data_IF_648779339388
#
_entry.id   IF_648779339388
#
_cell.length_a   1.000
_cell.length_b   1.000
_cell.length_c   1.000
_cell.angle_alpha   90.00
_cell.angle_beta   90.00
_cell.angle_gamma   90.00
#
_symmetry.space_group_name_H-M   'P 1'
#
loop_
_entity.id
_entity.type
_entity.pdbx_description
1 polymer ?
#
# COMPACT_ATOMS: atom_id res chain seq x y z
N UNK A 1 6.72 -31.37 40.80
CA UNK A 1 7.45 -31.16 39.10
C UNK A 1 7.12 -32.31 38.39
N UNK A 2 6.20 -31.70 37.33
CA UNK A 2 5.75 -32.31 36.31
C UNK A 2 7.08 -32.14 35.04
N UNK A 3 7.53 -33.34 34.44
CA UNK A 3 8.21 -33.66 33.90
C UNK A 3 7.52 -33.79 32.45
N UNK A 4 7.35 -33.38 31.49
CA UNK A 4 7.06 -33.21 30.42
C UNK A 4 7.61 -34.12 29.33
N UNK A 5 6.55 -35.08 29.01
CA UNK A 5 6.96 -36.46 28.63
C UNK A 5 7.80 -36.77 26.97
N UNK A 6 7.27 -35.85 26.34
CA UNK A 6 7.44 -35.48 25.00
C UNK A 6 8.60 -34.54 24.50
N UNK A 7 9.54 -35.50 23.99
CA UNK A 7 11.40 -35.00 23.51
C UNK A 7 10.92 -33.67 22.68
N UNK A 8 11.62 -33.30 23.49
CA UNK A 8 12.11 -31.55 22.61
C UNK A 8 12.78 -31.52 21.61
N UNK A 9 12.65 -30.77 20.57
CA UNK A 9 11.97 -29.62 20.57
C UNK A 9 10.46 -29.49 20.06
N UNK A 10 9.06 -29.41 20.88
CA UNK A 10 7.68 -29.44 20.53
C UNK A 10 7.46 -28.64 19.57
N UNK A 11 7.10 -29.21 18.26
CA UNK A 11 6.63 -28.45 17.14
C UNK A 11 5.06 -29.22 16.74
N UNK A 12 4.55 -28.38 16.09
CA UNK A 12 2.91 -27.77 15.82
C UNK A 12 2.97 -27.50 14.43
N UNK A 13 2.18 -27.87 13.29
CA UNK A 13 2.10 -27.55 11.92
C UNK A 13 0.70 -27.14 12.40
N UNK A 14 0.94 -25.39 11.84
CA UNK A 14 -0.20 -24.46 11.13
C UNK A 14 -0.58 -24.08 9.82
N UNK A 15 -1.40 -24.37 9.42
CA UNK A 15 -1.97 -23.61 7.74
C UNK A 15 -3.08 -22.98 7.89
N UNK A 16 -2.70 -21.75 7.55
CA UNK A 16 -3.83 -20.29 7.79
C UNK A 16 -5.24 -20.98 7.29
N UNK A 17 -5.97 -20.99 7.67
CA UNK A 17 -7.31 -20.85 7.18
C UNK A 17 -7.28 -20.22 6.39
N UNK A 18 -7.74 -19.90 5.26
CA UNK A 18 -8.05 -19.17 3.68
C UNK A 18 -7.77 -17.95 3.89
N UNK A 19 -6.38 -17.69 3.96
CA UNK A 19 -6.57 -15.43 3.44
C UNK A 19 -5.13 -15.61 3.59
N UNK A 20 -4.53 -14.58 3.27
CA UNK A 20 -3.79 -13.53 3.57
C UNK A 20 -3.66 -12.84 5.01
N UNK A 21 -2.42 -12.51 5.76
CA UNK A 21 -2.91 -11.69 6.65
C UNK A 21 -1.73 -12.22 7.51
N UNK A 22 -1.54 -11.68 8.82
CA UNK A 22 -0.73 -11.96 10.42
C UNK A 22 -1.58 -12.64 11.10
N UNK A 23 -0.38 -13.35 11.65
CA UNK A 23 -1.55 -14.36 12.82
C UNK A 23 0.04 -14.52 13.76
N UNK A 24 -0.72 -14.39 15.27
CA UNK A 24 0.11 -14.08 16.35
C UNK A 24 -0.49 -15.23 17.30
N UNK A 25 1.19 -15.74 17.71
CA UNK A 25 0.71 -17.47 18.03
C UNK A 25 1.06 -17.10 19.61
N UNK A 26 0.36 -17.25 20.64
CA UNK A 26 0.19 -17.19 22.05
C UNK A 26 0.20 -18.75 23.00
N UNK A 27 1.40 -18.90 23.70
CA UNK A 27 1.13 -20.11 24.69
C UNK A 27 0.94 -19.71 25.93
N UNK A 28 -0.06 -20.47 26.50
CA UNK A 28 -0.41 -20.11 28.50
C UNK A 28 0.04 -22.01 28.74
N UNK A 29 0.43 -22.30 29.90
CA UNK A 29 0.32 -23.67 30.60
C UNK A 29 -0.65 -23.41 31.59
N UNK A 30 -1.45 -24.45 31.52
CA UNK A 30 -2.41 -25.02 32.48
C UNK A 30 -1.66 -26.18 33.55
N UNK A 31 -1.67 -25.99 34.99
CA UNK A 31 -1.10 -27.20 35.43
C UNK A 31 -2.51 -28.26 36.03
N UNK A 32 -2.30 -29.26 36.64
CA UNK A 32 -3.20 -30.03 37.18
C UNK A 32 -4.08 -29.47 38.36
N UNK A 33 -3.86 -28.19 38.80
CA UNK A 33 -4.45 -27.72 39.86
C UNK A 33 -5.49 -26.69 39.30
N UNK A 34 -5.27 -26.41 37.20
CA UNK A 34 -5.96 -25.76 37.02
C UNK A 34 -5.55 -23.77 37.27
N UNK A 35 -4.15 -23.94 37.83
CA UNK A 35 -3.69 -22.54 37.87
C UNK A 35 -3.00 -22.39 36.28
N UNK A 36 -2.97 -21.29 35.84
CA UNK A 36 -2.52 -20.83 34.48
C UNK A 36 -1.66 -20.14 34.47
N UNK A 37 -0.95 -19.34 33.37
CA UNK A 37 0.00 -18.22 33.05
C UNK A 37 -0.87 -17.13 32.78
N UNK A 38 -0.43 -15.90 33.56
CA UNK A 38 -1.60 -14.73 32.98
C UNK A 38 -0.29 -13.72 31.96
N UNK A 39 -0.55 -13.32 31.05
CA UNK A 39 -2.11 -13.15 31.06
C UNK A 39 -2.86 -14.30 30.11
N UNK A 40 -4.20 -14.61 30.08
CA UNK A 40 -5.04 -15.39 29.46
C UNK A 40 -6.36 -14.76 29.45
N UNK A 41 -7.41 -14.80 28.54
CA UNK A 41 -6.85 -15.16 27.03
C UNK A 41 -5.18 -13.38 27.14
N UNK A 42 -4.45 -14.00 25.76
CA UNK A 42 -3.40 -12.99 25.33
C UNK A 42 -4.65 -11.35 25.32
N UNK A 43 -3.94 -10.56 25.72
CA UNK A 43 -4.21 -9.37 25.54
C UNK A 43 -3.50 -7.96 25.06
N UNK A 44 -3.63 -7.10 24.79
CA UNK A 44 -2.53 -6.27 23.67
C UNK A 44 -0.98 -5.66 24.33
N UNK A 45 -1.03 -6.41 25.82
CA UNK A 45 0.61 -6.35 26.31
C UNK A 45 1.17 -7.59 26.79
N UNK A 46 0.27 -8.39 25.56
CA UNK A 46 0.97 -9.79 25.83
C UNK A 46 1.87 -10.03 24.02
N UNK A 47 3.17 -10.34 24.32
CA UNK A 47 3.98 -10.60 23.42
C UNK A 47 3.66 -12.53 22.79
N UNK A 48 3.34 -11.95 21.27
CA UNK A 48 3.73 -13.33 20.91
C UNK A 48 4.73 -14.24 20.08
N UNK A 49 4.30 -15.53 21.00
CA UNK A 49 5.81 -16.63 20.65
C UNK A 49 6.03 -16.83 19.37
N UNK A 50 5.23 -16.56 18.44
CA UNK A 50 5.51 -16.44 16.85
C UNK A 50 4.44 -15.77 15.86
N UNK A 51 5.45 -14.93 15.02
CA UNK A 51 4.50 -14.63 13.65
C UNK A 51 4.23 -15.17 12.78
N UNK A 52 3.26 -15.38 12.27
CA UNK A 52 3.93 -15.47 10.70
C UNK A 52 2.79 -14.60 9.50
N UNK A 53 2.96 -14.30 8.65
CA UNK A 53 2.69 -13.66 7.83
C UNK A 53 2.80 -14.35 6.17
N UNK A 54 1.00 -14.64 6.03
CA UNK A 54 0.92 -15.24 5.01
C UNK A 54 0.55 -14.48 3.79
N UNK A 55 1.68 -14.98 3.00
CA UNK A 55 1.62 -13.63 1.97
C UNK A 55 0.19 -13.96 0.65
N UNK A 56 0.16 -11.94 0.18
CA UNK A 56 -1.08 -11.75 -0.73
C UNK A 56 -0.44 -11.72 -1.79
N UNK A 57 -1.12 -12.20 -3.02
CA UNK A 57 -0.74 -11.91 -4.15
C UNK A 57 -1.68 -11.10 -5.05
N UNK A 58 -1.14 -9.94 -5.24
CA UNK A 58 -2.20 -8.77 -5.94
C UNK A 58 -2.11 -8.77 -7.42
N UNK A 59 -2.80 -9.10 -8.40
CA UNK A 59 -3.13 -9.23 -9.42
C UNK A 59 -3.48 -7.93 -10.37
N UNK A 60 -2.97 -7.20 -11.19
CA UNK A 60 -2.88 -5.48 -11.92
C UNK A 60 -3.12 -5.84 -12.80
N UNK A 61 -3.18 -4.30 -13.65
CA UNK A 61 -2.62 -4.09 -15.28
C UNK A 61 -1.95 -2.75 -15.26
N UNK A 62 -1.37 -2.65 -16.20
CA UNK A 62 -0.53 -1.43 -16.37
C UNK A 62 -1.20 -0.98 -17.94
N UNK A 63 -1.51 -0.03 -18.35
CA UNK A 63 -2.25 0.40 -19.60
C UNK A 63 -0.99 1.29 -20.11
N UNK A 64 -1.05 1.20 -21.52
CA UNK A 64 -0.49 1.80 -22.61
C UNK A 64 -1.37 2.44 -23.75
N UNK A 65 -1.82 3.21 -24.56
CA UNK A 65 -2.26 3.90 -25.43
C UNK A 65 -1.19 4.12 -26.90
N UNK A 66 -1.22 2.97 -27.49
CA UNK A 66 -0.66 2.86 -28.37
C UNK A 66 -0.71 4.29 -30.01
N UNK A 67 -2.32 4.83 -29.79
CA UNK A 67 -2.70 6.06 -30.67
C UNK A 67 -2.23 7.31 -29.75
N UNK A 68 -1.93 7.08 -28.62
CA UNK A 68 -1.65 8.57 -28.45
C UNK A 68 -0.24 8.62 -27.92
N UNK A 69 0.42 7.64 -27.63
CA UNK A 69 1.65 7.28 -27.39
C UNK A 69 2.07 7.44 -26.28
N UNK A 70 0.98 7.39 -25.09
CA UNK A 70 1.00 7.25 -23.42
C UNK A 70 1.16 6.18 -22.72
N UNK A 71 1.37 6.18 -21.79
CA UNK A 71 1.70 4.68 -20.32
C UNK A 71 1.42 5.19 -19.25
N UNK A 72 1.16 6.22 -18.97
CA UNK A 72 0.61 6.66 -17.69
C UNK A 72 -0.15 6.02 -16.88
N UNK A 73 0.37 5.67 -15.48
CA UNK A 73 -0.84 4.49 -14.47
C UNK A 73 -0.35 5.03 -12.77
N UNK A 74 -1.13 5.83 -12.78
CA UNK A 74 -0.92 5.83 -10.90
C UNK A 74 -1.34 4.65 -10.53
N UNK A 75 -0.17 4.10 -9.72
CA UNK A 75 0.18 2.73 -9.23
C UNK A 75 0.58 2.92 -7.14
N UNK A 76 0.15 2.27 -6.93
CA UNK A 76 0.22 2.06 -5.30
C UNK A 76 1.11 0.76 -5.15
N UNK A 77 2.43 0.44 -4.31
CA UNK A 77 3.44 -0.97 -4.22
C UNK A 77 1.50 -1.38 -3.15
N UNK A 78 0.68 -2.72 -3.56
CA UNK A 78 -0.23 -3.01 -2.64
C UNK A 78 0.25 -4.19 -1.63
N UNK A 79 1.42 -4.45 -1.40
CA UNK A 79 2.13 -5.39 -0.87
C UNK A 79 3.21 -5.19 -0.23
N UNK A 80 4.02 -5.36 1.10
CA UNK A 80 4.98 -5.39 1.38
C UNK A 80 6.05 -6.41 0.78
N UNK A 81 6.82 -6.32 -0.40
CA UNK A 81 7.85 -7.22 -1.51
C UNK A 81 8.99 -6.96 -0.80
N UNK A 82 10.22 -8.36 -0.17
CA UNK A 82 10.95 -7.95 -0.07
C UNK A 82 12.56 -7.00 -0.73
N UNK A 83 11.93 -7.40 -2.20
CA UNK A 83 12.77 -7.22 -3.27
C UNK A 83 12.34 -6.12 -4.05
N UNK A 84 11.40 -5.07 -3.35
CA UNK A 84 10.94 -3.67 -4.35
C UNK A 84 11.07 -2.65 -2.92
N UNK A 85 11.87 -2.14 -2.85
CA UNK A 85 12.45 -1.28 -1.84
C UNK A 85 12.77 0.05 -2.62
N UNK A 86 12.98 0.78 -4.03
CA UNK A 86 13.22 1.76 -4.86
C UNK A 86 12.63 1.85 -5.68
N UNK A 87 12.49 3.04 -6.17
CA UNK A 87 11.91 3.21 -8.00
C UNK A 87 12.74 2.29 -9.15
N UNK A 88 13.94 1.88 -8.70
CA UNK A 88 14.97 0.81 -9.60
C UNK A 88 14.20 -0.39 -9.61
N UNK A 89 14.00 -0.67 -8.21
CA UNK A 89 13.66 -2.21 -8.31
C UNK A 89 12.23 -2.51 -7.96
N UNK A 90 11.58 -1.72 -8.39
CA UNK A 90 10.01 -1.39 -9.04
C UNK A 90 9.95 -1.59 -10.62
N UNK A 91 10.90 -0.83 -11.08
CA UNK A 91 10.86 -1.03 -12.67
C UNK A 91 11.52 -2.15 -12.93
N UNK A 92 12.39 -2.75 -12.41
CA UNK A 92 12.83 -4.26 -12.78
C UNK A 92 12.28 -5.28 -12.60
N UNK A 93 11.29 -5.06 -11.27
CA UNK A 93 10.30 -6.31 -11.10
C UNK A 93 9.31 -6.31 -12.37
N UNK A 94 8.65 -5.07 -12.46
CA UNK A 94 7.94 -4.98 -13.84
C UNK A 94 8.30 -5.38 -15.42
N UNK A 95 9.69 -5.35 -15.21
CA UNK A 95 10.59 -5.13 -16.56
C UNK A 95 10.77 -7.30 -16.42
N UNK A 96 10.82 -7.39 -15.59
CA UNK A 96 10.68 -9.16 -15.48
C UNK A 96 9.63 -9.69 -15.73
N UNK A 97 8.52 -8.82 -16.11
CA UNK A 97 7.34 -9.98 -16.79
C UNK A 97 7.36 -9.17 -18.28
N UNK A 98 7.83 -8.34 -18.53
CA UNK A 98 8.07 -7.82 -19.94
C UNK A 98 9.60 -6.97 -20.36
N UNK A 99 10.69 -7.86 -20.62
CA UNK A 99 11.79 -6.82 -21.04
C UNK A 99 11.32 -4.75 -21.58
N UNK A 100 12.07 -3.72 -21.11
CA UNK A 100 12.15 -2.57 -21.27
C UNK A 100 10.85 -1.85 -21.51
N UNK A 101 9.69 -2.26 -21.03
CA UNK A 101 8.72 -1.80 -21.20
C UNK A 101 8.45 -0.72 -19.67
N UNK A 102 8.94 -0.87 -19.04
CA UNK A 102 8.73 0.06 -17.54
C UNK A 102 10.13 0.87 -17.80
N UNK A 103 9.62 2.38 -18.00
CA UNK A 103 11.13 3.24 -18.35
C UNK A 103 10.94 4.23 -17.34
N UNK A 104 10.00 4.37 -16.48
CA UNK A 104 10.17 5.73 -15.35
C UNK A 104 8.69 5.38 -14.64
N UNK A 105 9.43 5.80 -13.03
CA UNK A 105 8.66 5.49 -12.04
C UNK A 105 8.64 7.23 -11.60
N UNK A 106 7.66 7.55 -10.94
CA UNK A 106 7.85 8.86 -10.21
C UNK A 106 6.94 9.17 -8.95
N UNK A 107 7.33 10.21 -8.05
CA UNK A 107 6.32 9.95 -6.99
C UNK A 107 6.41 11.41 -6.72
N UNK A 108 4.97 12.26 -6.24
CA UNK A 108 5.31 13.46 -5.99
C UNK A 108 5.78 14.04 -4.95
N UNK A 109 6.64 15.34 -4.81
CA UNK A 109 6.90 16.07 -3.87
C UNK A 109 6.17 17.39 -3.22
N UNK A 110 5.48 16.55 -2.29
CA UNK A 110 4.55 17.64 -1.99
C UNK A 110 5.22 18.94 -1.04
N UNK A 111 6.18 18.95 -1.42
CA UNK A 111 7.09 20.30 -0.36
C UNK A 111 7.16 21.39 -1.97
N UNK A 112 7.74 20.63 -2.80
CA UNK A 112 8.31 21.33 -3.96
C UNK A 112 6.79 21.38 -4.71
N UNK A 113 5.96 20.41 -5.05
CA UNK A 113 4.71 20.50 -5.36
C UNK A 113 5.11 20.26 -7.05
N UNK A 114 5.75 19.10 -6.98
CA UNK A 114 6.66 18.46 -8.29
C UNK A 114 6.56 17.17 -8.45
N UNK A 115 6.71 16.67 -9.66
CA UNK A 115 7.17 15.01 -9.69
C UNK A 115 8.95 14.94 -9.57
N UNK A 116 9.16 14.03 -8.53
CA UNK A 116 10.77 13.18 -8.87
C UNK A 116 10.66 12.02 -9.80
N UNK A 117 11.47 12.03 -10.59
CA UNK A 117 11.24 10.89 -11.59
C UNK A 117 12.82 9.90 -11.73
N UNK A 118 12.31 8.84 -11.43
CA UNK A 118 13.72 8.09 -11.98
C UNK A 118 13.58 7.25 -13.35
N UNK A 119 14.52 6.66 -13.51
CA UNK A 119 14.23 6.80 -15.41
C UNK A 119 15.27 5.57 -15.54
N UNK A 120 14.57 4.48 -16.68
CA UNK A 120 15.27 3.58 -16.62
C UNK A 120 15.36 3.52 -18.56
N UNK A 121 16.61 3.81 -19.18
CA UNK A 121 16.51 3.35 -20.76
C UNK A 121 17.04 2.47 -21.32
N UNK A 122 16.14 1.67 -22.61
CA UNK A 122 16.45 0.44 -22.77
C UNK A 122 17.75 0.63 -23.59
N UNK A 123 18.94 -0.71 -23.07
CA UNK A 123 20.14 -0.43 -23.91
C UNK A 123 21.31 0.37 -22.56
N UNK A 124 20.93 1.28 -21.95
CA UNK A 124 21.71 1.83 -21.54
C UNK A 124 21.72 1.62 -19.87
N UNK A 125 20.47 1.62 -19.35
CA UNK A 125 19.82 0.84 -18.00
C UNK A 125 19.56 2.06 -17.04
N UNK A 126 19.69 2.19 -15.68
CA UNK A 126 18.79 2.89 -14.43
C UNK A 126 19.87 4.54 -14.66
N UNK A 127 19.12 5.33 -14.80
CA UNK A 127 20.12 7.04 -14.56
C UNK A 127 19.88 6.76 -12.73
N UNK A 128 20.99 6.13 -12.29
CA UNK A 128 21.44 6.04 -10.65
C UNK A 128 21.11 6.86 -9.98
N UNK A 129 21.28 8.75 -10.47
CA UNK A 129 21.28 9.68 -9.77
C UNK A 129 19.64 10.16 -9.19
N UNK A 130 19.07 9.80 -9.83
CA UNK A 130 17.52 9.67 -9.52
C UNK A 130 16.64 8.83 -9.02
N UNK A 131 17.71 7.70 -8.18
CA UNK A 131 17.03 6.83 -7.56
C UNK A 131 16.41 7.35 -6.16
N UNK A 132 14.97 6.34 -5.90
CA UNK A 132 14.69 7.16 -4.74
C UNK A 132 14.00 6.13 -3.62
N UNK A 133 13.49 5.97 -2.58
CA UNK A 133 13.18 4.62 -1.81
C UNK A 133 11.58 5.23 -1.96
N UNK A 134 10.56 3.91 -1.88
CA UNK A 134 9.80 3.45 -1.92
C UNK A 134 9.16 3.65 -0.50
N UNK A 135 8.21 4.71 -0.36
CA UNK A 135 7.46 4.85 1.25
C UNK A 135 6.07 3.79 1.11
N UNK A 136 5.99 3.13 2.22
CA UNK A 136 4.40 2.02 2.07
C UNK A 136 3.36 3.62 1.78
N UNK A 137 2.44 3.02 1.35
CA UNK A 137 0.93 3.74 0.86
C UNK A 137 1.60 5.13 0.25
N UNK A 138 2.84 4.83 -0.30
CA UNK A 138 2.64 6.04 -1.20
C UNK A 138 2.56 6.10 -2.96
N UNK A 139 1.36 7.14 -3.00
CA UNK A 139 0.62 6.88 -4.76
C UNK A 139 2.20 7.48 -5.77
N UNK A 140 2.05 6.80 -6.79
CA UNK A 140 3.48 6.75 -7.91
C UNK A 140 2.98 6.48 -9.24
N UNK A 141 3.55 7.89 -10.05
CA UNK A 141 3.33 7.68 -11.57
C UNK A 141 3.69 6.16 -12.41
N UNK A 142 3.72 4.83 -12.74
CA UNK A 142 4.39 4.45 -13.48
C UNK A 142 4.03 4.78 -15.05
N UNK A 143 5.06 4.64 -15.92
CA UNK A 143 5.50 4.94 -17.45
C UNK A 143 5.83 3.46 -18.03
N UNK A 144 4.81 3.29 -18.75
CA UNK A 144 4.68 1.67 -19.47
C UNK A 144 4.67 1.62 -21.18
N UNK A 145 5.34 1.40 -22.03
CA UNK A 145 5.98 1.30 -23.50
C UNK A 145 4.92 0.38 -24.11
N UNK A 146 4.06 -0.25 -23.79
CA UNK A 146 3.35 -1.24 -23.71
C UNK A 146 2.16 -1.83 -22.78
N UNK A 147 0.97 -1.87 -23.19
CA UNK A 147 -0.10 -2.98 -22.31
C UNK A 147 0.80 -4.12 -21.34
N UNK A 148 0.62 -3.90 -20.45
CA UNK A 148 0.85 -5.60 -19.37
C UNK A 148 -0.45 -5.79 -18.81
N UNK A 149 -0.73 -6.93 -18.77
CA UNK A 149 -2.19 -7.59 -18.14
C UNK A 149 -1.62 -8.72 -17.26
N UNK A 150 -2.20 -8.69 -16.44
CA UNK A 150 -2.26 -9.94 -15.42
C UNK A 150 -0.68 -10.34 -14.63
N UNK A 151 -0.17 -8.53 -14.73
CA UNK A 151 0.97 -8.38 -13.66
C UNK A 151 0.52 -8.69 -12.28
N UNK A 152 1.80 -8.95 -11.38
CA UNK A 152 1.01 -9.75 -9.97
C UNK A 152 2.40 -9.46 -9.08
N UNK A 153 1.90 -8.83 -7.56
CA UNK A 153 3.02 -8.32 -6.63
C UNK A 153 2.73 -9.69 -5.59
N UNK A 154 3.60 -10.56 -4.94
CA UNK A 154 3.24 -11.16 -4.21
C UNK A 154 4.36 -10.66 -2.58
N UNK A 155 3.21 -10.67 -1.55
CA UNK A 155 3.98 -10.12 -0.70
C UNK A 155 3.39 -10.39 0.75
N UNK A 156 4.14 -9.70 2.21
CA UNK A 156 3.03 -9.61 3.01
C UNK A 156 2.05 -8.36 3.01
N UNK A 157 0.87 -8.34 3.26
CA UNK A 157 0.44 -7.30 3.48
C UNK A 157 0.64 -5.97 4.17
N UNK A 158 0.56 -4.39 4.17
CA UNK A 158 0.97 -3.49 4.33
C UNK A 158 0.28 -3.26 5.74
N UNK A 159 0.57 -3.11 7.06
CA UNK A 159 -0.02 -2.88 8.40
C UNK A 159 0.26 -1.55 8.16
N UNK A 160 -1.35 -1.08 9.21
CA UNK A 160 -1.58 0.67 9.54
C UNK A 160 -0.50 1.21 9.86
N UNK A 161 0.23 0.30 10.76
CA UNK A 161 1.24 1.34 11.26
C UNK A 161 2.84 1.54 10.92
N UNK A 162 3.17 0.83 9.57
CA UNK A 162 3.77 0.98 8.62
C UNK A 162 3.72 1.99 7.56
N UNK A 163 2.56 2.39 7.47
CA UNK A 163 2.21 3.44 6.74
C UNK A 163 2.39 4.88 7.75
N UNK A 164 3.41 5.94 7.15
CA UNK A 164 3.66 6.85 7.75
C UNK A 164 3.84 8.20 6.96
N UNK A 165 2.79 8.61 6.01
CA UNK A 165 3.21 9.72 5.30
C UNK A 165 2.64 11.07 5.53
N UNK A 166 3.48 12.18 5.52
CA UNK A 166 3.37 13.45 6.17
C UNK A 166 2.71 14.38 5.17
N UNK A 167 1.49 14.30 5.19
CA UNK A 167 0.64 15.32 4.18
C UNK A 167 0.62 16.66 4.14
N UNK A 168 0.99 17.59 3.33
CA UNK A 168 0.88 19.27 3.28
C UNK A 168 -0.16 19.84 2.92
N UNK A 169 -0.41 21.28 3.19
CA UNK A 169 -1.47 21.79 2.36
C UNK A 169 -0.70 21.96 0.81
N UNK A 170 -1.79 21.82 -0.14
CA UNK A 170 -1.36 21.86 -1.37
C UNK A 170 -1.62 20.01 -2.13
N UNK A 171 -1.07 20.01 -2.90
CA UNK A 171 -1.40 18.52 -3.54
C UNK A 171 -0.39 17.23 -2.77
N UNK A 172 -1.32 16.49 -3.03
CA UNK A 172 -0.27 15.05 -2.25
C UNK A 172 -0.59 14.45 -2.73
N UNK A 173 0.07 13.21 -3.54
CA UNK A 173 -0.03 11.97 -3.83
C UNK A 173 0.08 10.49 -3.21
N UNK A 174 -0.58 9.86 -2.51
CA UNK A 174 -1.15 8.54 -1.59
C UNK A 174 -1.29 7.62 -2.40
N UNK A 175 -1.61 6.50 -1.95
CA UNK A 175 -1.46 4.81 -2.45
C UNK A 175 -2.80 4.62 -1.54
N UNK A 176 -3.19 3.01 -2.36
CA UNK A 176 -4.28 2.47 -1.20
C UNK A 176 -3.59 1.02 -1.41
N UNK A 177 -3.11 0.77 -0.38
CA UNK A 177 -2.53 -1.10 -0.05
C UNK A 177 -3.76 -1.39 0.50
N UNK A 178 -4.48 -1.36 1.46
CA UNK A 178 -5.64 -1.78 1.98
C UNK A 178 -6.70 -2.83 0.92
N UNK A 179 -6.70 -4.04 1.64
CA UNK A 179 -7.98 -5.01 0.80
C UNK A 179 -9.00 -4.27 0.80
N UNK A 180 -9.65 -3.63 1.58
CA UNK A 180 -11.00 -3.30 1.39
C UNK A 180 -11.00 -1.80 0.30
N UNK A 181 -11.67 -2.01 -0.18
CA UNK A 181 -12.18 -0.63 -1.05
C UNK A 181 -12.41 0.01 -0.40
N UNK A 182 -12.41 1.76 -0.52
CA UNK A 182 -13.10 2.90 -0.25
C UNK A 182 -13.76 3.79 -1.58
N UNK A 183 -14.32 4.76 -1.50
CA UNK A 183 -14.51 5.78 -2.25
C UNK A 183 -13.68 7.07 -1.71
N UNK A 184 -13.80 8.32 -3.57
CA UNK A 184 -13.21 9.39 -2.94
C UNK A 184 -13.44 9.61 -1.88
N UNK A 185 -15.02 9.94 -1.89
CA UNK A 185 -15.26 10.89 -0.27
C UNK A 185 -14.97 10.18 0.36
N UNK A 186 -15.28 8.89 1.06
CA UNK A 186 -15.01 8.37 2.13
C UNK A 186 -13.48 8.76 2.64
N UNK A 187 -12.29 8.28 1.57
CA UNK A 187 -11.25 8.81 1.34
C UNK A 187 -10.99 10.42 2.19
N UNK A 188 -11.69 11.45 1.24
CA UNK A 188 -11.96 12.61 1.55
C UNK A 188 -11.72 13.25 3.29
N UNK A 189 -12.95 12.77 3.31
CA UNK A 189 -13.88 12.85 4.52
C UNK A 189 -12.79 12.43 5.90
N UNK A 190 -11.94 11.75 5.54
CA UNK A 190 -11.27 11.49 7.13
C UNK A 190 -9.90 11.90 6.51
N UNK A 191 -9.70 12.95 5.68
CA UNK A 191 -8.19 13.21 5.78
C UNK A 191 -8.47 15.00 5.84
N UNK A 192 -7.99 15.40 6.84
CA UNK A 192 -8.23 16.75 7.69
C UNK A 192 -7.81 17.71 6.86
N UNK A 193 -8.90 18.73 6.49
CA UNK A 193 -8.55 19.72 5.36
C UNK A 193 -8.60 19.54 3.51
N UNK A 194 -8.85 18.06 3.55
CA UNK A 194 -9.04 17.65 2.40
C UNK A 194 -9.72 18.17 1.59
N UNK A 195 -10.19 18.59 0.18
CA UNK A 195 -11.31 19.21 -0.67
C UNK A 195 -11.86 18.55 -1.70
N UNK A 196 -10.63 17.96 -2.06
CA UNK A 196 -11.02 17.20 -3.64
C UNK A 196 -10.37 15.96 -3.21
N UNK A 197 -10.37 14.93 -4.44
CA UNK A 197 -9.41 14.39 -4.46
C UNK A 197 -9.73 13.38 -6.51
N UNK A 198 -8.32 13.36 -6.67
CA UNK A 198 -8.22 12.82 -8.26
C UNK A 198 -7.51 11.60 -8.76
N UNK A 199 -8.59 10.75 -9.33
CA UNK A 199 -7.80 9.79 -9.43
C UNK A 199 -7.39 9.67 -11.45
N UNK A 200 -6.78 8.76 -12.17
CA UNK A 200 -5.68 8.91 -13.38
C UNK A 200 -6.65 7.86 -14.06
N UNK A 201 -7.53 8.27 -15.40
CA UNK A 201 -7.77 7.02 -16.14
C UNK A 201 -6.51 6.82 -17.00
N UNK A 202 -5.87 5.72 -16.40
CA UNK A 202 -4.99 4.95 -17.11
C UNK A 202 -5.44 4.06 -18.76
N UNK A 203 -6.90 3.61 -18.70
CA UNK A 203 -7.25 3.21 -20.30
C UNK A 203 -7.41 4.61 -20.78
N UNK A 204 -7.88 5.50 -20.94
CA UNK A 204 -8.29 6.60 -21.60
C UNK A 204 -6.56 7.51 -21.77
N UNK A 205 -5.80 7.30 -21.00
CA UNK A 205 -4.36 8.53 -20.61
C UNK A 205 -5.40 9.85 -20.88
N UNK A 206 -5.69 10.43 -19.74
CA UNK A 206 -6.23 11.34 -19.63
C UNK A 206 -6.66 11.21 -17.49
N UNK A 207 -6.97 12.64 -17.23
CA UNK A 207 -7.72 12.93 -15.89
C UNK A 207 -8.76 13.22 -16.07
N UNK A 208 -9.71 12.73 -15.84
CA UNK A 208 -10.79 12.77 -15.02
C UNK A 208 -11.53 14.07 -13.90
N UNK A 209 -13.02 14.21 -13.81
CA UNK A 209 -12.91 15.77 -13.40
C UNK A 209 -12.58 15.35 -11.83
N UNK A 210 -11.88 15.89 -11.06
CA UNK A 210 -11.90 15.67 -9.51
C UNK A 210 -13.32 15.45 -9.02
N UNK A 211 -13.42 14.82 -7.58
CA UNK A 211 -14.36 14.58 -6.65
C UNK A 211 -14.24 15.66 -5.56
N UNK A 212 -15.05 16.63 -5.24
CA UNK A 212 -14.73 17.00 -4.39
C UNK A 212 -15.76 16.70 -3.11
N UNK A 213 -15.11 17.16 -1.72
CA UNK A 213 -15.68 16.47 -0.73
C UNK A 213 -17.10 17.21 -0.63
N UNK A 214 -18.10 16.75 -0.47
CA UNK A 214 -19.79 16.70 -0.23
C UNK A 214 -20.21 17.05 -1.44
N UNK A 215 -19.91 16.88 -2.80
CA UNK A 215 -20.29 16.76 -3.86
C UNK A 215 -21.81 15.96 -4.41
N UNK A 216 -22.58 16.52 -4.97
CA UNK A 216 -23.94 15.18 -4.83
C UNK A 216 -23.27 14.65 -6.57
N UNK A 217 -22.13 14.05 -7.00
CA UNK A 217 -21.87 13.69 -7.91
C UNK A 217 -21.61 12.14 -7.38
N UNK A 218 -21.44 11.02 -8.15
CA UNK A 218 -21.16 9.63 -7.28
C UNK A 218 -19.51 9.92 -7.19
N UNK A 219 -18.91 9.34 -6.03
CA UNK A 219 -17.52 8.95 -6.25
C UNK A 219 -16.93 7.95 -6.56
N UNK A 220 -15.86 8.35 -7.24
CA UNK A 220 -15.08 6.96 -7.79
C UNK A 220 -14.84 5.99 -6.68
N UNK A 221 -14.43 4.52 -6.68
CA UNK A 221 -14.11 3.47 -5.72
C UNK A 221 -12.62 3.65 -5.98
N UNK A 222 -12.01 3.43 -4.61
CA UNK A 222 -10.34 3.12 -4.86
C UNK A 222 -10.14 2.11 -4.14
N UNK A 223 -9.70 1.07 -5.09
CA UNK A 223 -9.08 -0.33 -4.42
C UNK A 223 -7.73 -0.85 -4.66
N UNK A 224 -7.31 -1.93 -4.03
CA UNK A 224 -5.60 -2.19 -3.86
C UNK A 224 -5.04 -1.86 -4.66
N UNK A 225 -3.64 -1.32 -4.86
CA UNK A 225 -2.73 -1.08 -6.07
C UNK A 225 -3.24 0.12 -6.24
N UNK A 226 -3.94 0.76 -6.16
CA UNK A 226 -4.45 2.32 -7.13
C UNK A 226 -3.75 3.01 -5.83
N UNK A 227 -3.71 4.47 -6.72
CA UNK A 227 -3.51 5.61 -6.07
C UNK A 227 -3.79 7.19 -6.61
N UNK A 228 -4.41 7.94 -5.73
CA UNK A 228 -5.19 9.55 -5.81
C UNK A 228 -4.33 10.22 -5.70
N UNK A 229 -4.51 11.59 -6.24
CA UNK A 229 -4.04 12.84 -5.51
C UNK A 229 -5.13 13.41 -4.68
N UNK A 230 -4.74 13.83 -3.39
CA UNK A 230 -6.09 14.63 -2.69
C UNK A 230 -5.27 16.21 -2.90
N UNK A 231 -6.06 17.31 -2.73
CA UNK A 231 -5.63 18.51 -2.64
C UNK A 231 -6.02 19.14 -0.92
N UNK A 232 -4.83 19.13 -0.21
CA UNK A 232 -5.42 19.66 1.20
C UNK A 232 -5.29 21.26 1.30
N UNK A 233 -6.24 22.16 1.58
CA UNK A 233 -6.74 23.92 1.93
C UNK A 233 -6.94 23.83 3.06
N UNK A 234 -6.15 24.83 3.70
CA UNK A 234 -6.61 25.79 5.08
C UNK A 234 -6.63 27.06 4.85
N UNK A 235 -8.52 27.41 5.10
CA UNK A 235 -8.43 28.86 5.34
C UNK A 235 -7.58 29.47 6.40
N UNK A 236 -7.69 28.54 7.58
CA UNK A 236 -6.47 29.28 8.68
C UNK A 236 -5.53 29.37 8.39
N UNK A 237 -4.75 29.18 7.32
CA UNK A 237 -3.45 29.00 7.46
C UNK A 237 -2.82 28.04 7.78
N UNK A 238 -2.98 27.14 8.75
CA UNK A 238 -1.96 25.95 9.90
C UNK A 238 -1.85 25.33 8.32
N UNK A 239 -0.40 25.75 8.08
CA UNK A 239 -0.07 24.84 7.23
C UNK A 239 0.87 23.48 8.19
N UNK A 240 0.14 22.97 8.84
CA UNK A 240 0.81 21.98 9.78
C UNK A 240 -0.02 20.33 9.03
N UNK A 241 1.59 20.39 8.62
CA UNK A 241 1.78 18.88 7.93
C UNK A 241 0.67 18.38 8.75
N UNK A 242 0.05 17.08 8.06
CA UNK A 242 -0.72 15.79 8.85
C UNK A 242 -0.12 14.95 8.79
N UNK A 243 -0.30 13.63 9.39
CA UNK A 243 0.36 11.85 9.22
C UNK A 243 -0.66 11.31 8.98
N UNK A 244 -0.45 10.50 7.99
CA UNK A 244 -1.50 9.92 7.60
C UNK A 244 -0.73 8.14 7.56
N UNK A 245 -2.08 7.18 7.64
CA UNK A 245 -1.44 5.96 8.24
C UNK A 245 -1.92 5.05 7.46
N UNK A 246 -2.29 5.48 6.13
CA UNK A 246 -2.99 4.73 5.40
C UNK A 246 -4.62 4.49 5.15
N UNK A 247 -5.33 5.24 5.95
CA UNK A 247 -7.04 5.08 6.36
C UNK A 247 -7.55 3.88 6.40
N UNK A 248 -6.99 2.48 7.12
CA UNK A 248 -7.85 1.75 7.53
C UNK A 248 -8.26 1.68 8.81
N UNK A 249 -8.38 3.22 9.96
CA UNK A 249 -8.51 3.12 10.84
C UNK A 249 -10.47 3.91 10.81
N UNK A 250 -10.49 4.54 9.60
CA UNK A 250 -12.15 4.70 9.68
C UNK A 250 -12.69 3.79 8.35
N UNK A 251 -12.05 2.60 8.39
CA UNK A 251 -13.19 1.90 7.65
C UNK A 251 -13.73 0.45 8.58
N UNK A 252 -15.10 0.42 8.32
CA UNK A 252 -15.87 -0.52 9.05
C UNK A 252 -15.31 -1.55 9.11
N UNK A 253 -14.69 -2.40 9.29
CA UNK A 253 -13.94 -4.11 9.40
C UNK A 253 -14.63 -4.54 9.55
N UNK A 254 -14.82 -6.16 9.26
CA UNK A 254 -16.44 -7.05 8.73
C UNK A 254 -15.40 -7.80 10.83
N UNK A 255 -16.50 -7.71 11.78
CA UNK A 255 -16.07 -8.56 12.99
C UNK A 255 -15.58 -9.76 12.26
N UNK A 256 -14.63 -9.86 13.66
CA UNK A 256 -13.43 -10.65 13.63
C UNK A 256 -14.34 -12.53 13.45
#
# INVERSE_FOLDING_TARGET
>A
MGTDEDGAPWQWQFTAPNGSGYYQFYVSAIDNLLQRETPYPPNETTEPKALLSVSYNHTFNLYYNATALKGWNYFCVPVKHPGIVNASDLIDYINGFSPDTCTMVAHWDPILQQYKTHVYIPGIGHITETDFPLAYGEGLNVYVTETLENLYIEGCLIEYDEINLTLYIGYNMIGWPNLENTTAEQLGENITDCIKVGNYNATGQWYPPEYFIGSPIEPFNITIGEAVFIFRYSESHSVTPISWIGGRDFLTLPPP
#
